data_IF_698267312897
#
_entry.id   IF_698267312897
#
_cell.length_a   1.000
_cell.length_b   1.000
_cell.length_c   1.000
_cell.angle_alpha   90.00
_cell.angle_beta   90.00
_cell.angle_gamma   90.00
#
_symmetry.space_group_name_H-M   'P 1'
#
loop_
_entity.id
_entity.type
_entity.pdbx_description
1 polymer ?
#
# COMPACT_ATOMS: atom_id res chain seq x y z
N UNK A 1 13.60 15.46 52.54
CA UNK A 1 14.41 14.84 51.80
C UNK A 1 14.10 13.14 51.75
N UNK A 2 13.70 13.11 50.90
CA UNK A 2 12.83 11.32 50.71
C UNK A 2 13.60 10.09 51.10
N UNK A 3 13.44 9.39 51.28
CA UNK A 3 13.81 7.96 51.88
C UNK A 3 14.21 7.24 50.47
N UNK A 4 15.47 7.53 49.92
CA UNK A 4 15.62 7.06 48.71
C UNK A 4 15.40 5.20 48.33
N UNK A 5 15.02 4.63 48.22
CA UNK A 5 14.59 3.09 48.21
C UNK A 5 16.10 2.03 48.21
N UNK A 6 16.19 1.52 49.10
CA UNK A 6 18.09 1.06 48.67
C UNK A 6 17.98 -0.06 46.99
N UNK A 7 16.89 -0.58 46.77
CA UNK A 7 16.86 -1.29 45.48
C UNK A 7 16.82 -0.25 44.46
N UNK A 8 16.24 0.91 44.56
CA UNK A 8 16.52 2.08 43.62
C UNK A 8 18.01 2.37 43.26
N UNK A 9 18.76 2.54 44.10
CA UNK A 9 20.35 3.52 44.33
C UNK A 9 20.96 2.21 43.65
N UNK A 10 20.72 0.33 44.17
CA UNK A 10 21.41 -0.58 43.36
C UNK A 10 21.40 -0.37 42.14
N UNK A 11 20.08 -0.34 41.74
CA UNK A 11 19.43 -0.27 40.30
C UNK A 11 19.73 1.11 39.61
N UNK A 12 20.17 2.60 40.13
CA UNK A 12 20.50 3.36 39.07
C UNK A 12 22.16 3.60 39.36
N UNK A 13 23.05 2.70 40.16
CA UNK A 13 24.45 2.72 39.82
C UNK A 13 24.73 1.61 38.84
N UNK A 14 24.11 0.50 39.39
CA UNK A 14 24.32 -0.15 37.99
C UNK A 14 24.08 0.04 36.40
N UNK A 15 22.82 0.37 36.37
CA UNK A 15 22.19 1.27 35.47
C UNK A 15 23.46 2.33 34.78
N UNK A 16 24.00 3.34 35.24
CA UNK A 16 24.92 4.19 35.66
C UNK A 16 26.02 3.68 34.81
N UNK A 17 26.63 2.51 35.56
CA UNK A 17 28.11 2.02 35.14
C UNK A 17 27.73 1.15 33.72
N UNK A 18 26.42 0.28 33.50
CA UNK A 18 26.02 0.06 31.85
C UNK A 18 26.10 1.06 31.16
N UNK A 19 25.64 2.20 31.07
CA UNK A 19 25.34 3.66 30.31
C UNK A 19 26.73 4.25 30.32
N UNK A 20 27.32 4.19 31.02
CA UNK A 20 29.44 4.41 31.03
C UNK A 20 30.14 3.67 30.32
N UNK A 21 29.62 2.50 29.98
CA UNK A 21 30.72 1.76 29.66
C UNK A 21 31.53 0.56 30.83
N UNK A 22 31.34 1.14 31.68
CA UNK A 22 32.27 0.15 33.25
C UNK A 22 31.98 -0.80 32.49
N UNK A 23 30.65 -1.13 32.75
CA UNK A 23 30.13 -3.13 32.15
C UNK A 23 29.77 -2.96 30.62
N UNK A 24 30.59 -3.67 29.84
CA UNK A 24 30.23 -3.75 28.41
C UNK A 24 29.15 -4.32 27.88
N UNK A 25 28.76 -5.01 26.35
CA UNK A 25 27.45 -5.83 26.29
C UNK A 25 28.26 -7.43 26.29
N UNK A 26 27.62 -7.84 27.14
CA UNK A 26 28.10 -9.20 27.49
C UNK A 26 28.47 -9.62 28.83
N UNK A 27 29.18 -8.36 29.66
CA UNK A 27 29.89 -8.66 31.07
C UNK A 27 28.77 -8.62 32.13
N UNK A 28 29.58 -10.01 32.59
CA UNK A 28 28.76 -10.30 33.83
C UNK A 28 28.65 -9.37 35.01
N UNK A 29 27.67 -9.08 35.87
CA UNK A 29 26.89 -8.24 36.45
C UNK A 29 27.61 -9.02 37.93
N UNK A 30 27.58 -8.49 39.14
CA UNK A 30 27.82 -9.05 40.48
C UNK A 30 26.65 -9.46 40.70
N UNK A 31 26.94 -10.95 41.39
CA UNK A 31 25.76 -11.55 41.76
C UNK A 31 24.43 -11.34 42.91
N UNK A 32 23.76 -11.38 43.22
CA UNK A 32 22.56 -10.52 44.22
C UNK A 32 23.25 -10.90 45.70
N UNK A 33 23.99 -11.90 45.37
CA UNK A 33 25.00 -11.96 47.16
C UNK A 33 25.95 -10.92 46.84
N UNK A 34 26.76 -10.66 46.09
CA UNK A 34 27.97 -9.86 45.82
C UNK A 34 27.61 -8.14 46.62
N UNK A 35 26.22 -8.15 45.81
CA UNK A 35 25.28 -6.77 45.71
C UNK A 35 24.69 -6.54 47.10
N UNK A 36 23.90 -7.65 47.69
CA UNK A 36 23.82 -7.88 49.11
C UNK A 36 25.16 -7.19 49.81
N UNK A 37 25.88 -8.11 50.11
CA UNK A 37 27.03 -7.63 50.34
C UNK A 37 27.64 -5.99 50.02
N UNK A 38 27.73 -5.73 49.19
CA UNK A 38 28.44 -4.53 48.74
C UNK A 38 27.75 -3.21 49.29
N UNK A 39 26.44 -3.15 48.91
CA UNK A 39 25.27 -2.06 49.23
C UNK A 39 24.69 -2.61 50.92
N UNK A 40 25.15 -3.43 51.69
CA UNK A 40 24.56 -3.70 52.71
C UNK A 40 23.22 -4.18 53.19
N UNK A 41 22.55 -4.92 52.14
CA UNK A 41 21.10 -5.04 52.16
C UNK A 41 20.62 -6.49 52.25
N UNK A 42 19.57 -6.70 52.25
CA UNK A 42 19.22 -8.36 51.85
C UNK A 42 19.19 -8.36 50.82
N UNK A 43 19.30 -10.37 50.30
CA UNK A 43 19.32 -10.33 48.91
C UNK A 43 17.90 -10.37 48.29
N UNK A 44 16.89 -10.15 48.84
CA UNK A 44 15.93 -10.10 48.41
C UNK A 44 15.55 -8.44 47.69
N UNK A 45 16.39 -7.45 48.44
CA UNK A 45 16.95 -6.26 47.84
C UNK A 45 17.18 -5.95 46.44
N UNK A 46 18.83 -6.95 46.80
CA UNK A 46 19.78 -7.01 45.51
C UNK A 46 19.17 -7.62 44.60
N UNK A 47 18.49 -8.36 44.96
CA UNK A 47 17.32 -9.12 43.94
C UNK A 47 16.03 -8.46 43.12
N UNK A 48 15.55 -7.76 43.67
CA UNK A 48 14.47 -6.52 42.86
C UNK A 48 15.51 -5.50 41.92
N UNK A 49 16.56 -5.08 42.16
CA UNK A 49 17.11 -4.29 41.56
C UNK A 49 17.62 -4.99 40.35
N UNK A 50 17.99 -6.10 40.10
CA UNK A 50 18.34 -7.22 39.03
C UNK A 50 16.96 -7.65 38.20
N UNK A 51 15.77 -7.40 38.82
CA UNK A 51 15.14 -8.41 38.30
C UNK A 51 14.77 -6.84 37.78
N UNK A 52 14.09 -5.34 38.02
CA UNK A 52 14.43 -4.34 36.93
C UNK A 52 14.94 -4.02 35.72
N UNK A 53 16.20 -4.58 35.98
CA UNK A 53 17.29 -4.18 34.88
C UNK A 53 16.92 -5.32 33.61
N UNK A 54 16.73 -6.02 34.64
CA UNK A 54 16.03 -7.36 33.42
C UNK A 54 14.56 -7.13 32.41
N UNK A 55 13.94 -6.64 33.69
CA UNK A 55 12.62 -6.28 32.76
C UNK A 55 12.62 -4.90 32.11
N UNK A 56 13.57 -4.10 31.87
CA UNK A 56 14.26 -3.47 30.84
C UNK A 56 15.26 -3.46 30.19
N UNK A 57 15.26 -4.84 29.52
CA UNK A 57 15.85 -5.45 29.17
C UNK A 57 17.57 -4.95 29.16
N UNK A 58 18.03 -4.63 29.84
CA UNK A 58 19.85 -4.15 30.11
C UNK A 58 20.29 -5.31 30.45
N UNK A 59 19.99 -6.30 30.86
CA UNK A 59 20.33 -7.75 31.51
C UNK A 59 20.01 -8.74 31.09
N UNK A 60 20.60 -9.56 30.30
CA UNK A 60 19.89 -11.24 30.56
C UNK A 60 20.39 -11.75 31.54
N UNK A 61 19.28 -13.07 32.00
CA UNK A 61 19.23 -13.99 33.79
C UNK A 61 19.80 -15.25 32.88
N UNK A 62 21.02 -15.32 33.19
CA UNK A 62 21.32 -17.35 32.89
C UNK A 62 21.01 -17.70 34.50
N UNK A 63 19.97 -18.92 34.41
CA UNK A 63 19.44 -19.64 35.42
C UNK A 63 21.51 -20.41 35.60
N UNK A 64 22.07 -20.17 36.75
CA UNK A 64 23.26 -21.03 37.19
C UNK A 64 24.77 -20.78 36.27
N UNK A 65 24.53 -19.44 35.72
CA UNK A 65 25.53 -18.92 35.17
C UNK A 65 25.65 -17.25 35.38
N UNK A 66 24.79 -16.78 35.93
CA UNK A 66 24.49 -15.53 36.17
C UNK A 66 23.75 -14.36 35.56
N UNK A 67 23.84 -12.96 35.68
CA UNK A 67 23.03 -12.01 35.14
C UNK A 67 24.71 -11.68 34.22
N UNK A 68 23.91 -11.04 32.78
CA UNK A 68 25.26 -10.64 31.94
C UNK A 68 24.40 -9.16 31.46
N UNK A 69 24.84 -8.22 31.02
CA UNK A 69 24.58 -7.06 30.61
C UNK A 69 24.19 -7.29 29.03
N UNK A 70 23.02 -7.12 28.54
CA UNK A 70 22.47 -7.10 27.34
C UNK A 70 23.46 -6.68 26.39
N UNK A 71 23.60 -7.35 25.39
CA UNK A 71 24.23 -6.35 24.15
C UNK A 71 23.09 -5.81 23.46
N UNK A 72 22.90 -4.53 23.31
CA UNK A 72 22.13 -3.58 22.56
C UNK A 72 22.06 -4.66 21.59
N UNK A 73 20.55 -5.57 20.94
CA UNK A 73 19.97 -4.97 20.07
C UNK A 73 20.69 -4.61 18.96
N UNK A 74 21.31 -4.64 18.21
CA UNK A 74 21.70 -3.92 17.05
C UNK A 74 20.48 -2.59 16.72
N UNK A 75 20.42 -1.43 17.50
CA UNK A 75 19.55 -0.40 17.69
C UNK A 75 19.55 -0.33 15.93
N UNK A 76 18.89 -0.59 15.18
CA UNK A 76 18.75 -0.39 13.73
C UNK A 76 18.37 1.40 14.41
N UNK A 77 19.20 2.08 14.22
CA UNK A 77 18.96 3.44 14.13
C UNK A 77 17.58 4.02 12.86
N UNK A 78 16.26 3.28 13.21
CA UNK A 78 15.47 4.00 12.45
C UNK A 78 15.25 5.39 12.70
N UNK A 79 16.29 5.90 11.85
CA UNK A 79 16.64 7.51 12.15
C UNK A 79 15.45 7.83 11.71
N UNK A 80 14.93 8.24 12.45
CA UNK A 80 13.17 9.72 12.53
C UNK A 80 13.00 9.85 10.71
N UNK A 81 12.81 9.60 9.83
CA UNK A 81 12.80 9.82 8.60
C UNK A 81 12.65 11.29 8.95
N UNK A 82 13.62 12.19 8.63
CA UNK A 82 13.44 13.73 8.81
C UNK A 82 12.59 13.84 8.00
N UNK A 83 11.33 14.74 8.54
CA UNK A 83 10.24 15.40 7.59
C UNK A 83 10.69 15.87 6.34
N UNK A 84 11.87 16.29 5.50
CA UNK A 84 12.35 16.06 4.31
C UNK A 84 12.05 14.67 3.35
N UNK A 85 12.12 13.30 4.24
CA UNK A 85 11.88 12.10 3.57
C UNK A 85 10.30 11.64 3.28
N UNK A 86 9.38 12.19 4.18
CA UNK A 86 8.41 12.01 4.48
C UNK A 86 7.63 13.25 2.92
N UNK A 87 8.26 14.14 2.71
CA UNK A 87 8.28 14.84 1.45
C UNK A 87 8.40 14.44 0.37
N UNK A 88 9.06 12.97 -0.09
CA UNK A 88 8.88 12.05 -1.21
C UNK A 88 7.91 11.34 -1.29
N UNK A 89 6.72 11.31 -0.52
CA UNK A 89 5.78 10.00 -0.99
C UNK A 89 4.78 10.74 -1.62
N UNK A 90 4.43 9.44 -2.91
CA UNK A 90 3.21 9.16 -3.21
C UNK A 90 2.41 8.50 -3.13
N UNK A 91 0.99 8.99 -2.63
CA UNK A 91 -0.54 8.06 -2.69
C UNK A 91 -0.51 7.20 -4.17
N UNK A 92 -0.51 5.87 -4.05
CA UNK A 92 -1.61 5.45 -5.31
C UNK A 92 -2.28 4.27 -4.57
N UNK A 93 -3.73 4.53 -4.83
CA UNK A 93 -5.13 3.93 -4.83
C UNK A 93 -5.38 3.24 -5.91
N UNK A 94 -5.97 2.13 -5.94
CA UNK A 94 -6.25 1.13 -6.71
C UNK A 94 -7.26 1.23 -6.58
N UNK A 95 -8.58 0.63 -7.16
CA UNK A 95 -9.69 0.18 -7.10
C UNK A 95 -9.80 -1.88 -7.11
N UNK A 96 -8.77 -2.41 -8.14
CA UNK A 96 -7.97 -3.58 -7.57
C UNK A 96 -7.05 -4.23 -8.24
N UNK A 97 -6.78 -5.06 -8.24
CA UNK A 97 -5.44 -6.34 -9.08
C UNK A 97 -5.79 -7.49 -9.90
N UNK A 98 -6.88 -7.15 -10.95
CA UNK A 98 -8.02 -8.20 -11.16
C UNK A 98 -7.52 -8.59 -12.37
N UNK A 99 -6.09 -8.41 -13.12
CA UNK A 99 -5.45 -8.54 -14.65
C UNK A 99 -4.62 -7.82 -14.61
N UNK A 100 -3.44 -8.31 -15.79
CA UNK A 100 -2.14 -8.06 -16.20
C UNK A 100 -2.38 -6.56 -15.97
N UNK A 101 -3.33 -5.77 -16.58
CA UNK A 101 -3.56 -4.10 -16.55
C UNK A 101 -3.14 -4.07 -15.50
N UNK A 102 -3.29 -3.94 -14.38
CA UNK A 102 -3.11 -3.48 -13.39
C UNK A 102 -1.82 -4.22 -12.59
N UNK A 103 -1.57 -5.23 -12.48
CA UNK A 103 -0.09 -5.35 -12.42
C UNK A 103 1.16 -4.61 -13.52
N UNK A 104 1.11 -4.11 -14.73
CA UNK A 104 1.82 -3.65 -15.57
C UNK A 104 1.87 -2.32 -15.03
N UNK A 105 0.53 -1.56 -14.77
CA UNK A 105 0.26 -0.35 -14.63
C UNK A 105 1.18 0.08 -12.83
N UNK A 106 0.86 -0.61 -12.07
CA UNK A 106 1.87 -0.43 -10.95
C UNK A 106 3.26 -0.59 -11.04
N UNK A 107 3.70 -1.77 -11.80
CA UNK A 107 5.44 -1.68 -12.47
C UNK A 107 5.63 -0.60 -12.95
N UNK A 108 5.10 -0.03 -13.74
CA UNK A 108 5.23 1.07 -14.50
C UNK A 108 5.58 2.32 -13.44
N UNK A 109 4.21 2.61 -12.50
CA UNK A 109 4.59 3.54 -11.31
C UNK A 109 5.40 3.50 -10.51
N UNK A 110 5.61 2.19 -10.34
CA UNK A 110 6.79 1.98 -9.50
C UNK A 110 8.32 2.09 -9.97
N UNK A 111 8.23 1.55 -10.86
CA UNK A 111 9.50 1.91 -11.38
C UNK A 111 10.08 3.48 -11.51
N UNK A 112 9.33 3.93 -12.00
CA UNK A 112 8.93 5.86 -11.99
C UNK A 112 9.26 6.30 -10.67
N UNK A 113 8.97 5.84 -9.95
CA UNK A 113 8.83 6.35 -8.13
C UNK A 113 10.63 5.96 -8.11
N UNK A 114 10.97 5.02 -8.35
CA UNK A 114 12.39 4.63 -7.89
C UNK A 114 13.30 5.03 -8.68
N UNK A 115 13.36 5.66 -10.02
CA UNK A 115 13.69 6.36 -10.77
C UNK A 115 14.22 7.99 -10.29
N UNK A 116 12.62 8.31 -9.16
CA UNK A 116 12.68 9.59 -8.63
C UNK A 116 12.93 9.71 -7.44
N UNK A 117 13.49 8.66 -6.93
CA UNK A 117 13.84 8.30 -5.35
C UNK A 117 12.25 8.90 -4.62
N UNK A 118 11.19 9.07 -4.88
CA UNK A 118 9.91 8.60 -4.28
C UNK A 118 9.36 7.51 -3.62
N UNK A 119 8.84 7.62 -2.37
CA UNK A 119 8.52 6.34 -2.14
C UNK A 119 6.94 6.04 -2.20
N UNK A 120 6.28 4.86 -2.33
CA UNK A 120 5.20 4.40 -2.99
C UNK A 120 4.43 4.17 -1.91
N UNK A 121 3.58 5.12 -1.11
CA UNK A 121 1.67 4.02 -0.53
C UNK A 121 0.90 4.00 -1.50
N UNK A 122 0.74 2.58 -1.31
CA UNK A 122 0.03 1.89 -2.04
C UNK A 122 -1.26 0.96 -1.31
N UNK A 123 -2.46 1.82 -1.44
CA UNK A 123 -3.59 1.30 -1.01
C UNK A 123 -4.85 0.79 -2.19
N UNK A 124 -5.41 -0.36 -1.92
CA UNK A 124 -6.20 -1.30 -2.84
C UNK A 124 -7.41 -1.20 -2.47
N UNK A 125 -9.00 -0.44 -3.14
CA UNK A 125 -10.15 -0.15 -2.74
C UNK A 125 -11.05 -1.85 -2.64
N UNK A 126 -10.56 -2.65 -3.42
CA UNK A 126 -11.70 -3.86 -4.01
C UNK A 126 -13.20 -3.17 -4.41
N UNK A 127 -13.08 -2.27 -5.24
CA UNK A 127 -14.43 -1.44 -5.45
C UNK A 127 -15.33 -0.93 -4.45
N UNK A 128 -14.85 -0.82 -3.15
CA UNK A 128 -15.29 -0.17 -2.79
C UNK A 128 -15.17 1.33 -2.22
N UNK A 129 -15.81 2.43 -2.26
CA UNK A 129 -15.69 3.89 -2.21
C UNK A 129 -16.08 4.56 -0.87
N UNK A 130 -16.22 3.52 0.13
CA UNK A 130 -15.56 3.86 1.55
C UNK A 130 -14.07 3.89 2.01
N UNK A 131 -13.89 2.19 1.19
CA UNK A 131 -12.22 2.12 1.30
C UNK A 131 -11.71 3.19 0.93
N UNK A 132 -11.94 3.38 -0.58
CA UNK A 132 -11.32 4.94 -1.19
C UNK A 132 -11.29 5.97 -0.42
N UNK A 133 -12.76 6.08 0.53
CA UNK A 133 -12.68 7.44 1.29
C UNK A 133 -11.31 7.09 2.01
N UNK A 134 -11.16 6.36 3.01
CA UNK A 134 -10.42 5.82 4.10
C UNK A 134 -8.75 5.63 3.23
N UNK A 135 -8.52 5.29 2.53
CA UNK A 135 -7.57 5.27 1.64
C UNK A 135 -6.55 6.42 0.78
N UNK A 136 -7.72 7.40 0.79
CA UNK A 136 -7.20 8.80 0.58
C UNK A 136 -7.14 9.75 1.67
N UNK A 137 -7.82 9.52 2.62
CA UNK A 137 -7.23 10.02 4.15
C UNK A 137 -6.14 9.48 4.82
N UNK A 138 -6.18 8.35 4.89
CA UNK A 138 -5.11 7.75 5.55
C UNK A 138 -3.60 8.19 4.33
N UNK A 139 -3.71 7.94 3.42
CA UNK A 139 -2.45 8.92 2.37
C UNK A 139 -2.50 10.31 2.63
N UNK A 140 -3.34 10.66 3.10
CA UNK A 140 -2.95 12.72 3.28
C UNK A 140 -2.23 12.76 4.83
N UNK A 141 -3.06 11.86 5.94
CA UNK A 141 -2.62 11.42 7.03
C UNK A 141 -0.88 11.20 7.07
N UNK A 142 -0.73 10.36 5.95
CA UNK A 142 0.91 10.18 6.08
C UNK A 142 1.55 11.15 4.98
N UNK A 143 1.25 12.07 4.89
CA UNK A 143 1.72 13.31 4.12
C UNK A 143 2.38 13.54 3.10
N UNK A 144 1.50 12.19 1.88
CA UNK A 144 2.09 12.50 0.53
C UNK A 144 1.69 13.43 -0.22
N UNK A 145 2.54 13.60 -1.08
CA UNK A 145 2.66 15.11 -2.19
C UNK A 145 1.48 15.07 -3.10
N UNK A 146 1.19 13.74 -3.31
CA UNK A 146 0.00 13.76 -4.19
C UNK A 146 -0.41 12.25 -4.59
N UNK A 147 -1.58 12.11 -5.08
CA UNK A 147 -2.70 11.28 -5.34
C UNK A 147 -2.49 10.67 -6.44
N UNK A 148 -2.26 8.93 -7.06
CA UNK A 148 -2.74 8.68 -8.63
C UNK A 148 -3.67 7.81 -7.72
N UNK A 149 -5.16 7.99 -8.59
CA UNK A 149 -6.21 7.59 -8.06
C UNK A 149 -6.54 6.48 -9.28
N UNK A 150 -6.64 4.96 -9.16
CA UNK A 150 -7.90 4.75 -10.05
C UNK A 150 -9.00 4.48 -9.19
N UNK A 151 -10.06 5.39 -9.62
CA UNK A 151 -11.21 5.15 -8.93
C UNK A 151 -12.07 4.07 -8.63
N UNK A 152 -12.45 3.44 -7.82
CA UNK A 152 -13.77 3.10 -7.61
C UNK A 152 -14.64 2.78 -8.54
N UNK A 153 -15.28 2.16 -8.71
CA UNK A 153 -16.58 2.04 -10.28
C UNK A 153 -18.26 2.02 -9.19
N UNK A 154 -18.83 3.06 -9.46
CA UNK A 154 -19.92 3.24 -9.24
C UNK A 154 -20.80 4.89 -10.06
N UNK A 155 -22.06 4.67 -10.19
CA UNK A 155 -22.64 5.79 -10.33
C UNK A 155 -22.46 6.98 -9.62
N UNK A 156 -22.17 7.25 -8.30
CA UNK A 156 -21.63 7.88 -7.41
C UNK A 156 -20.66 8.17 -6.98
N UNK A 157 -20.13 9.35 -7.19
CA UNK A 157 -18.87 9.93 -7.27
C UNK A 157 -18.10 9.79 -5.82
N UNK A 158 -17.02 9.78 -5.24
CA UNK A 158 -16.53 9.54 -4.17
C UNK A 158 -16.60 11.26 -3.68
N UNK A 159 -17.15 11.61 -2.99
CA UNK A 159 -17.43 13.48 -2.61
C UNK A 159 -16.07 13.40 -1.76
N UNK A 160 -14.98 12.92 -1.74
CA UNK A 160 -13.33 12.79 -1.23
C UNK A 160 -12.86 13.59 -2.19
N UNK A 161 -12.67 12.96 -3.25
CA UNK A 161 -12.26 12.95 -4.80
C UNK A 161 -12.57 14.12 -5.19
N UNK A 162 -13.72 14.78 -4.98
CA UNK A 162 -14.60 16.12 -5.27
C UNK A 162 -13.64 17.12 -4.32
N UNK A 163 -13.87 16.71 -3.05
CA UNK A 163 -13.21 17.91 -1.72
C UNK A 163 -11.67 18.07 -2.28
N UNK A 164 -11.15 16.97 -2.94
CA UNK A 164 -9.48 17.69 -3.02
C UNK A 164 -9.29 18.16 -4.10
N UNK A 165 -9.84 17.84 -5.50
CA UNK A 165 -9.68 18.52 -7.05
C UNK A 165 -10.35 19.97 -6.71
N UNK A 166 -10.94 19.85 -5.94
CA UNK A 166 -11.21 21.71 -5.10
C UNK A 166 -10.75 22.51 -4.36
N UNK A 167 -10.06 21.85 -3.57
CA UNK A 167 -8.79 22.42 -2.89
C UNK A 167 -7.68 22.42 -3.44
N UNK A 168 -7.50 21.89 -4.92
CA UNK A 168 -6.43 21.80 -5.40
C UNK A 168 -5.01 21.07 -5.05
N UNK A 169 -5.54 19.72 -4.83
CA UNK A 169 -4.73 19.11 -3.98
C UNK A 169 -4.24 18.24 -5.30
N UNK A 170 -2.81 18.06 -5.00
CA UNK A 170 -2.36 17.14 -6.30
C UNK A 170 -2.94 15.52 -6.29
N UNK A 171 -4.09 15.50 -7.45
CA UNK A 171 -4.72 14.44 -7.31
C UNK A 171 -4.12 14.17 -8.88
N UNK A 172 -3.92 12.78 -9.67
CA UNK A 172 -3.82 12.35 -11.29
C UNK A 172 -4.82 11.07 -10.78
N UNK A 173 -6.27 11.41 -11.95
CA UNK A 173 -7.09 9.85 -12.14
C UNK A 173 -5.91 8.99 -13.33
N UNK A 174 -6.17 7.86 -13.06
CA UNK A 174 -5.85 7.01 -13.66
C UNK A 174 -6.72 5.73 -14.45
N UNK A 175 -6.94 5.84 -15.62
CA UNK A 175 -7.60 4.59 -16.75
C UNK A 175 -8.91 5.15 -16.81
N UNK A 176 -9.56 5.72 -15.32
CA UNK A 176 -10.73 6.09 -15.80
C UNK A 176 -10.93 8.02 -15.33
N UNK A 177 -12.16 8.66 -16.33
CA UNK A 177 -11.98 10.10 -16.16
C UNK A 177 -13.50 10.14 -15.03
N UNK A 178 -13.81 11.03 -14.43
CA UNK A 178 -14.90 11.39 -13.87
C UNK A 178 -15.37 12.33 -14.67
N UNK A 179 -16.81 12.18 -14.76
CA UNK A 179 -17.34 13.06 -15.87
C UNK A 179 -17.68 14.14 -14.92
N UNK A 180 -18.13 15.79 -15.97
CA UNK A 180 -18.36 16.80 -15.32
C UNK A 180 -16.84 17.36 -14.44
N UNK A 181 -16.03 17.34 -13.83
CA UNK A 181 -15.09 17.50 -13.26
C UNK A 181 -13.55 17.09 -14.00
N UNK A 182 -12.87 18.53 -14.10
CA UNK A 182 -11.80 18.70 -14.51
C UNK A 182 -10.61 18.53 -13.65
N UNK A 183 -10.37 16.77 -13.46
CA UNK A 183 -9.04 16.44 -12.70
C UNK A 183 -8.23 16.25 -14.02
N UNK A 184 -6.97 15.79 -13.84
CA UNK A 184 -6.26 15.32 -14.63
C UNK A 184 -6.29 14.01 -14.64
N UNK A 185 -6.17 13.01 -15.65
CA UNK A 185 -6.43 11.77 -16.07
C UNK A 185 -5.63 11.66 -17.32
N UNK A 186 -4.86 10.04 -16.64
CA UNK A 186 -4.02 9.97 -17.71
C UNK A 186 -4.12 8.08 -18.15
N UNK A 187 -5.13 7.96 -19.64
CA UNK A 187 -5.72 7.20 -19.46
C UNK A 187 -5.67 6.78 -21.60
N UNK A 188 -6.06 5.64 -21.71
CA UNK A 188 -6.81 5.16 -22.99
C UNK A 188 -6.86 6.37 -23.88
N UNK A 189 -7.01 6.59 -25.01
CA UNK A 189 -8.33 7.00 -25.89
C UNK A 189 -9.02 5.86 -26.36
N UNK A 190 -10.25 5.52 -25.68
CA UNK A 190 -10.88 4.44 -25.86
C UNK A 190 -11.93 4.50 -27.05
N UNK A 191 -12.24 5.78 -27.20
CA UNK A 191 -13.23 6.32 -28.58
C UNK A 191 -12.65 5.66 -29.84
N UNK A 192 -11.16 6.22 -29.61
CA UNK A 192 -10.07 6.30 -30.73
C UNK A 192 -10.20 5.07 -31.05
N UNK A 193 -9.69 4.41 -29.68
CA UNK A 193 -9.19 2.64 -30.13
C UNK A 193 -10.24 1.52 -30.31
N UNK A 194 -11.08 2.18 -29.93
CA UNK A 194 -12.01 0.86 -30.28
C UNK A 194 -13.03 1.40 -31.98
N UNK A 195 -13.28 2.45 -32.64
CA UNK A 195 -13.69 2.99 -33.81
C UNK A 195 -12.12 2.52 -34.61
N UNK A 196 -10.79 2.07 -34.18
CA UNK A 196 -9.61 1.44 -35.21
C UNK A 196 -9.54 0.65 -35.24
N UNK A 197 -9.80 -0.38 -34.40
CA UNK A 197 -10.27 -1.72 -34.49
C UNK A 197 -10.94 -2.23 -34.95
N UNK A 198 -12.40 -1.45 -35.11
CA UNK A 198 -14.02 -1.98 -35.81
C UNK A 198 -13.33 -1.75 -37.33
N UNK A 199 -13.17 -0.66 -37.79
CA UNK A 199 -12.45 -0.57 -39.26
C UNK A 199 -11.75 -1.20 -39.04
N UNK A 200 -10.86 -1.63 -39.34
CA UNK A 200 -10.19 -3.13 -39.17
C UNK A 200 -10.25 -4.27 -39.51
N UNK A 201 -10.77 -4.41 -38.38
CA UNK A 201 -12.49 -6.02 -38.80
C UNK A 201 -12.91 -5.76 -39.85
N UNK A 202 -13.79 -4.49 -40.42
CA UNK A 202 -14.30 -4.20 -41.46
C UNK A 202 -13.54 -4.01 -42.83
N UNK A 203 -12.51 -3.60 -42.88
CA UNK A 203 -11.39 -4.06 -44.23
C UNK A 203 -10.91 -4.98 -43.78
N UNK A 204 -11.23 -6.17 -42.98
CA UNK A 204 -10.88 -7.28 -43.27
C UNK A 204 -11.99 -8.10 -43.73
N UNK A 205 -13.26 -7.61 -44.12
CA UNK A 205 -14.12 -8.10 -44.94
C UNK A 205 -15.54 -8.88 -43.37
N UNK A 206 -15.03 -8.41 -42.32
CA UNK A 206 -16.02 -8.99 -41.58
C UNK A 206 -17.62 -7.89 -41.47
N UNK A 207 -18.23 -8.46 -42.57
CA UNK A 207 -19.86 -7.70 -42.10
C UNK A 207 -20.64 -7.84 -40.96
N UNK A 208 -20.66 -8.63 -39.94
CA UNK A 208 -21.54 -8.85 -38.68
C UNK A 208 -20.34 -8.89 -37.41
N UNK A 209 -20.23 -7.83 -36.70
CA UNK A 209 -19.42 -7.75 -35.78
C UNK A 209 -20.32 -6.99 -34.38
N UNK A 210 -19.59 -7.84 -33.56
CA UNK A 210 -20.24 -8.10 -32.20
C UNK A 210 -19.94 -7.08 -31.33
N UNK A 211 -19.91 -6.20 -30.44
CA UNK A 211 -19.33 -5.08 -29.10
C UNK A 211 -19.88 -6.09 -28.13
N UNK A 212 -19.10 -7.17 -27.09
CA UNK A 212 -19.37 -7.79 -26.27
C UNK A 212 -18.97 -7.03 -24.43
N UNK A 213 -19.74 -7.08 -24.06
CA UNK A 213 -19.13 -6.39 -22.64
C UNK A 213 -19.97 -6.60 -21.30
N UNK A 214 -19.60 -6.34 -20.49
CA UNK A 214 -20.45 -6.97 -19.04
C UNK A 214 -21.61 -6.02 -18.79
N UNK A 215 -23.04 -6.46 -18.05
CA UNK A 215 -23.87 -5.92 -18.24
C UNK A 215 -23.87 -4.74 -17.44
N UNK A 216 -23.29 -4.47 -16.66
CA UNK A 216 -23.16 -3.11 -15.98
C UNK A 216 -22.13 -2.38 -16.44
N UNK A 217 -22.74 -1.78 -17.90
CA UNK A 217 -22.07 -0.83 -19.06
C UNK A 217 -21.76 0.47 -17.91
N UNK A 218 -21.10 0.61 -16.53
CA UNK A 218 -21.35 2.11 -15.96
C UNK A 218 -19.74 2.77 -15.78
N UNK A 219 -18.88 1.96 -16.55
CA UNK A 219 -17.76 2.71 -16.97
C UNK A 219 -17.63 3.45 -17.90
N UNK A 220 -16.81 5.11 -17.58
CA UNK A 220 -16.32 5.81 -18.63
C UNK A 220 -15.77 4.98 -20.18
N UNK A 221 -15.00 4.10 -19.47
CA UNK A 221 -13.97 3.61 -20.73
C UNK A 221 -14.72 2.24 -21.43
N UNK A 222 -15.56 1.64 -20.72
CA UNK A 222 -16.71 0.87 -21.51
C UNK A 222 -17.40 1.69 -22.69
N UNK A 223 -18.06 2.46 -21.96
CA UNK A 223 -18.71 3.47 -22.65
C UNK A 223 -17.82 4.31 -24.02
N UNK A 224 -17.10 5.13 -23.90
CA UNK A 224 -16.29 5.18 -24.73
C UNK A 224 -15.99 4.13 -25.76
N UNK A 225 -15.71 3.04 -25.37
CA UNK A 225 -15.09 1.76 -26.73
C UNK A 225 -16.72 1.50 -27.09
N UNK A 226 -17.51 1.85 -26.73
CA UNK A 226 -18.96 1.81 -27.67
C UNK A 226 -19.56 2.46 -28.56
N UNK A 227 -19.37 3.72 -27.90
CA UNK A 227 -19.31 4.54 -28.92
C UNK A 227 -18.40 4.63 -29.64
N UNK A 228 -17.28 4.55 -29.82
CA UNK A 228 -16.42 4.45 -30.68
C UNK A 228 -16.90 2.77 -31.82
N UNK A 229 -17.25 2.06 -31.49
CA UNK A 229 -17.59 0.72 -32.05
C UNK A 229 -19.09 1.39 -32.82
N UNK A 230 -19.66 2.32 -32.40
CA UNK A 230 -21.21 2.18 -32.79
C UNK A 230 -20.86 3.74 -34.03
N UNK A 231 -20.25 4.73 -33.35
CA UNK A 231 -19.75 5.68 -34.13
C UNK A 231 -19.20 5.03 -35.95
N UNK A 232 -18.34 4.05 -35.95
CA UNK A 232 -17.48 3.37 -37.04
C UNK A 232 -18.60 2.43 -37.65
N UNK A 233 -19.34 1.58 -36.78
CA UNK A 233 -20.30 1.38 -37.47
C UNK A 233 -21.39 1.58 -38.64
N UNK A 234 -21.98 2.76 -38.23
CA UNK A 234 -22.87 3.48 -38.80
C UNK A 234 -22.45 3.98 -39.93
N UNK A 235 -20.93 4.16 -40.33
CA UNK A 235 -20.36 4.75 -41.43
C UNK A 235 -20.11 3.93 -42.44
N UNK A 236 -20.63 2.63 -42.31
CA UNK A 236 -20.80 1.31 -42.90
C UNK A 236 -21.70 0.77 -43.61
N UNK A 237 -22.54 1.33 -44.40
CA UNK A 237 -23.99 0.41 -44.85
C UNK A 237 -24.37 -0.52 -44.77
N UNK A 238 -23.17 -1.80 -45.08
CA UNK A 238 -23.07 -3.25 -45.22
C UNK A 238 -22.65 -3.98 -44.23
N UNK A 239 -22.57 -2.94 -43.09
CA UNK A 239 -21.82 -3.58 -41.78
C UNK A 239 -23.19 -3.87 -40.49
N UNK A 240 -23.40 -4.98 -40.01
CA UNK A 240 -24.45 -5.16 -38.88
C UNK A 240 -23.65 -5.59 -38.02
N UNK A 241 -24.44 -4.09 -36.99
CA UNK A 241 -23.54 -4.39 -35.54
C UNK A 241 -24.09 -4.95 -34.57
N UNK A 242 -23.74 -5.59 -33.81
CA UNK A 242 -24.77 -5.78 -32.44
C UNK A 242 -24.14 -5.32 -30.99
N UNK A 243 -24.45 -5.72 -30.05
CA UNK A 243 -24.15 -5.53 -28.59
C UNK A 243 -24.62 -6.58 -27.62
N UNK A 244 -23.86 -7.41 -27.37
CA UNK A 244 -24.11 -8.28 -26.30
C UNK A 244 -23.13 -8.00 -24.97
N UNK A 245 -24.25 -8.67 -24.23
CA UNK A 245 -24.08 -8.21 -22.76
C UNK A 245 -24.07 -9.14 -21.68
N UNK A 246 -22.97 -9.55 -21.08
CA UNK A 246 -22.88 -11.02 -19.71
C UNK A 246 -23.61 -10.48 -19.16
N UNK A 247 -24.66 -11.45 -18.67
CA UNK A 247 -25.24 -11.12 -17.28
C UNK A 247 -24.14 -11.52 -16.04
N UNK A 248 -23.24 -12.70 -16.05
CA UNK A 248 -22.81 -13.02 -15.04
C UNK A 248 -20.78 -13.14 -15.66
N UNK A 249 -20.23 -12.97 -14.86
CA UNK A 249 -18.95 -12.71 -15.36
C UNK A 249 -17.93 -13.10 -13.61
N UNK A 250 -17.47 -15.07 -14.31
CA UNK A 250 -17.14 -15.62 -13.22
C UNK A 250 -15.60 -15.20 -13.81
N UNK A 251 -14.65 -14.61 -12.66
CA UNK A 251 -13.54 -14.62 -12.70
C UNK A 251 -12.25 -16.05 -13.09
N UNK A 252 -13.35 -16.89 -13.39
CA UNK A 252 -12.63 -18.35 -13.97
C UNK A 252 -12.61 -18.60 -15.01
N UNK A 253 -12.88 -17.66 -16.31
CA UNK A 253 -13.29 -18.34 -17.45
C UNK A 253 -11.98 -17.27 -18.36
N UNK A 254 -11.52 -16.57 -17.61
CA UNK A 254 -9.87 -16.37 -18.34
C UNK A 254 -9.28 -17.44 -18.80
N UNK A 255 -9.15 -18.81 -18.35
CA UNK A 255 -8.28 -19.51 -18.91
C UNK A 255 -8.70 -20.44 -19.92
N UNK A 256 -9.84 -20.02 -20.84
CA UNK A 256 -10.20 -20.90 -22.14
C UNK A 256 -9.59 -20.58 -23.18
N UNK A 257 -8.49 -19.89 -23.58
CA UNK A 257 -8.34 -20.03 -24.59
C UNK A 257 -7.97 -21.09 -25.59
N UNK A 258 -7.70 -22.45 -24.85
CA UNK A 258 -6.97 -23.52 -25.56
C UNK A 258 -8.67 -24.39 -25.69
N UNK A 259 -9.83 -23.95 -25.11
CA UNK A 259 -10.91 -24.52 -25.70
C UNK A 259 -11.08 -24.37 -27.11
N UNK A 260 -10.78 -24.12 -27.76
CA UNK A 260 -11.02 -23.37 -29.08
C UNK A 260 -10.23 -23.99 -30.41
N UNK A 261 -9.35 -25.07 -29.64
CA UNK A 261 -8.84 -25.87 -30.81
C UNK A 261 -9.07 -27.37 -30.70
N UNK A 262 -10.20 -27.64 -29.74
CA UNK A 262 -10.38 -29.35 -29.58
C UNK A 262 -11.87 -29.73 -29.92
N UNK A 263 -12.29 -28.71 -31.14
CA UNK A 263 -13.59 -29.15 -31.80
C UNK A 263 -13.08 -30.13 -33.22
N UNK A 264 -11.98 -29.72 -33.70
CA UNK A 264 -11.81 -30.42 -35.38
C UNK A 264 -11.10 -31.57 -35.08
N UNK A 265 -11.42 -32.67 -34.55
CA UNK A 265 -10.81 -34.28 -34.10
C UNK A 265 -11.83 -34.91 -34.53
#
# INVERSE_FOLDING_TARGET
>A
MGKTIMYERIYGDLLAKIQSGDYQPGDRLPSEKELAELYGVSRITAKKAMDMLAKENQINREPGRGSFVCRPAAVVEIKKESQEAANQRIGVIFDGFGSDFGTRLLQGIESECDRRQLDLLFKCTYGSIEKEKQAIDAAIRAGVKGILLLCAQGDNYNSKVLELALAGYPLVLVDRRMQGISIPCVRTDNYEAAKEVTKKLIAMGHEKICFLTHASVTTTTIHERYEGFVHCMLKYEDANGALAKLEKYNHCLLYTSDAADEEDS
#
